data_IF_104127734692
#
_entry.id   IF_104127734692
#
_cell.length_a   1.000
_cell.length_b   1.000
_cell.length_c   1.000
_cell.angle_alpha   90.00
_cell.angle_beta   90.00
_cell.angle_gamma   90.00
#
_symmetry.space_group_name_H-M   'P 1'
#
loop_
_entity.id
_entity.type
_entity.pdbx_description
1 polymer ?
#
# COMPACT_ATOMS: atom_id res chain seq x y z
N UNK A 1 -2.76 -3.23 23.98
CA UNK A 1 -3.15 -3.80 23.32
C UNK A 1 -1.46 -4.94 23.49
N UNK A 2 -1.52 -6.23 23.39
CA UNK A 2 0.04 -6.96 22.77
C UNK A 2 0.29 -6.34 21.63
N UNK A 3 1.44 -5.99 21.30
CA UNK A 3 2.26 -5.93 20.18
C UNK A 3 2.99 -7.01 19.57
N UNK A 4 2.58 -7.75 18.94
CA UNK A 4 2.81 -9.28 18.15
C UNK A 4 3.89 -8.52 16.72
N UNK A 5 4.93 -9.52 16.41
CA UNK A 5 5.32 -9.44 15.19
C UNK A 5 5.76 -10.75 14.30
N UNK A 6 5.46 -10.35 13.14
CA UNK A 6 5.41 -11.45 12.26
C UNK A 6 6.32 -11.10 11.58
N UNK A 7 7.12 -12.56 11.10
CA UNK A 7 8.89 -12.34 10.54
C UNK A 7 8.42 -13.22 9.74
N UNK A 8 8.61 -12.39 8.90
CA UNK A 8 8.96 -13.29 7.24
C UNK A 8 8.42 -12.51 5.85
N UNK A 9 9.05 -13.06 4.56
CA UNK A 9 8.24 -12.44 3.31
C UNK A 9 6.60 -12.95 3.20
N UNK A 10 6.28 -11.59 2.80
CA UNK A 10 4.62 -11.42 2.80
C UNK A 10 3.84 -12.40 2.20
N UNK A 11 4.77 -13.20 1.07
CA UNK A 11 4.24 -14.51 0.27
C UNK A 11 4.37 -15.61 1.01
N UNK A 12 5.26 -15.57 2.49
CA UNK A 12 4.89 -16.68 2.82
C UNK A 12 4.70 -16.18 4.54
N UNK A 13 4.27 -15.26 4.90
CA UNK A 13 3.75 -14.81 6.09
C UNK A 13 2.34 -14.71 6.17
N UNK A 14 1.94 -13.95 4.92
CA UNK A 14 0.20 -13.40 4.77
C UNK A 14 -0.36 -14.73 4.47
N UNK A 15 -0.86 -15.36 5.49
CA UNK A 15 -1.40 -16.76 5.12
C UNK A 15 -2.78 -16.66 5.96
N UNK A 16 -3.63 -17.40 5.56
CA UNK A 16 -5.14 -17.75 6.09
C UNK A 16 -4.88 -18.44 7.50
N UNK A 17 -4.16 -19.16 7.81
CA UNK A 17 -4.17 -19.65 8.89
C UNK A 17 -3.50 -18.46 10.49
N UNK A 18 -2.50 -17.30 9.58
CA UNK A 18 -2.23 -16.29 10.29
C UNK A 18 -3.62 -15.62 11.40
N UNK A 19 -4.72 -15.60 10.35
CA UNK A 19 -5.83 -14.61 10.55
C UNK A 19 -6.67 -15.81 11.81
N UNK A 20 -6.76 -16.41 11.48
CA UNK A 20 -6.92 -17.41 12.83
C UNK A 20 -6.39 -18.05 13.96
N UNK A 21 -4.60 -17.70 13.98
CA UNK A 21 -3.80 -17.62 15.09
C UNK A 21 -3.76 -16.88 15.96
N UNK A 22 -4.08 -15.00 15.27
CA UNK A 22 -3.61 -14.51 15.72
C UNK A 22 -5.17 -13.36 16.17
N UNK A 23 -6.19 -14.51 15.77
CA UNK A 23 -8.03 -13.80 15.90
C UNK A 23 -7.93 -12.65 15.21
N UNK A 24 -7.35 -11.69 14.11
CA UNK A 24 -7.15 -11.07 13.09
C UNK A 24 -8.75 -10.93 13.07
N UNK A 25 -9.08 -8.93 13.42
CA UNK A 25 -10.42 -8.46 12.69
C UNK A 25 -9.76 -7.28 11.76
N UNK A 26 -11.02 -6.45 11.17
CA UNK A 26 -11.86 -5.54 10.82
C UNK A 26 -10.23 -4.13 11.32
N UNK A 27 -9.33 -3.85 10.54
CA UNK A 27 -8.50 -3.22 11.03
C UNK A 27 -8.91 -1.63 10.85
N UNK A 28 -8.58 -0.81 11.52
CA UNK A 28 -9.05 0.29 12.29
C UNK A 28 -8.25 1.31 10.89
N UNK A 29 -6.50 0.73 11.37
CA UNK A 29 -5.62 1.77 10.69
C UNK A 29 -4.51 0.84 10.44
N UNK A 30 -4.37 0.98 8.49
CA UNK A 30 -3.33 0.03 8.10
C UNK A 30 -1.72 0.78 7.56
N UNK A 31 -0.91 0.67 8.45
CA UNK A 31 0.53 1.51 7.64
C UNK A 31 1.01 0.69 6.45
N UNK A 32 1.46 0.96 5.63
CA UNK A 32 2.04 0.52 4.69
C UNK A 32 3.43 1.04 4.44
N UNK A 33 4.25 0.43 4.65
CA UNK A 33 5.61 1.34 4.82
C UNK A 33 6.46 -0.11 4.25
N UNK A 34 6.30 -0.36 2.97
CA UNK A 34 7.34 -1.47 2.66
C UNK A 34 7.83 -1.05 0.73
N UNK A 35 7.61 0.35 0.68
CA UNK A 35 8.52 0.53 -0.60
C UNK A 35 7.90 0.40 -1.80
N UNK A 36 7.81 -1.01 -1.89
CA UNK A 36 7.71 -1.64 -3.31
C UNK A 36 6.33 -2.08 -3.98
N UNK A 37 6.17 -1.65 -5.02
CA UNK A 37 4.99 -2.13 -5.54
C UNK A 37 4.15 -3.92 -5.33
N UNK A 38 5.03 -4.48 -5.01
CA UNK A 38 4.84 -6.08 -5.08
C UNK A 38 4.69 -6.13 -3.78
N UNK A 39 5.17 -6.07 -2.56
CA UNK A 39 5.37 -6.43 -1.38
C UNK A 39 3.89 -5.18 -1.08
N UNK A 40 3.42 -4.53 -1.47
CA UNK A 40 2.11 -3.52 -0.94
C UNK A 40 1.33 -4.08 -1.55
N UNK A 41 1.27 -4.54 -2.97
CA UNK A 41 0.34 -5.44 -3.66
C UNK A 41 -0.26 -6.96 -3.03
N UNK A 42 0.71 -7.37 -2.31
CA UNK A 42 0.43 -8.71 -1.66
C UNK A 42 -0.43 -8.61 -0.22
N UNK A 43 0.42 -7.00 0.61
CA UNK A 43 -0.14 -7.25 1.74
C UNK A 43 -1.93 -6.44 1.72
N UNK A 44 -2.13 -5.67 0.66
CA UNK A 44 -3.57 -5.20 0.31
C UNK A 44 -4.23 -6.71 0.07
N UNK A 45 -3.87 -6.65 -0.84
CA UNK A 45 -4.56 -8.48 -1.40
C UNK A 45 -5.08 -9.33 -0.31
N UNK A 46 -4.12 -9.56 0.38
CA UNK A 46 -4.42 -10.13 1.89
C UNK A 46 -5.41 -9.92 2.87
N UNK A 47 -5.59 -8.44 2.79
CA UNK A 47 -5.79 -7.96 3.42
C UNK A 47 -7.81 -7.44 3.16
N UNK A 48 -7.26 -7.19 1.99
CA UNK A 48 -8.54 -7.21 1.25
C UNK A 48 -9.44 -8.61 0.80
N UNK A 49 -8.92 -9.66 0.64
CA UNK A 49 -9.04 -10.98 0.12
C UNK A 49 -10.03 -11.40 1.94
N UNK A 50 -9.43 -10.96 3.03
CA UNK A 50 -9.62 -11.68 3.82
C UNK A 50 -10.03 -10.83 5.02
N UNK A 51 -11.14 -9.77 4.30
CA UNK A 51 -12.14 -9.32 5.14
C UNK A 51 -11.89 -7.96 5.89
N UNK A 52 -10.62 -7.83 5.71
CA UNK A 52 -10.18 -7.33 7.55
C UNK A 52 -9.89 -5.63 6.63
N UNK A 53 -10.33 -5.43 5.75
CA UNK A 53 -10.35 -3.51 5.31
C UNK A 53 -12.31 -3.36 5.54
N UNK A 54 -12.31 -2.55 5.96
CA UNK A 54 -13.91 -2.01 5.64
C UNK A 54 -13.83 -0.51 5.38
N UNK A 55 -15.33 0.04 5.61
CA UNK A 55 -15.71 0.89 5.48
C UNK A 55 -15.35 1.78 7.21
N UNK A 56 -14.48 3.03 6.50
CA UNK A 56 -13.82 3.84 7.87
C UNK A 56 -12.37 3.21 8.11
N UNK A 57 -11.77 2.42 7.47
CA UNK A 57 -10.58 2.07 7.42
C UNK A 57 -9.72 3.13 7.28
N UNK A 58 -8.65 3.01 8.04
CA UNK A 58 -7.87 4.27 7.11
C UNK A 58 -6.63 3.46 6.80
N UNK A 59 -5.36 4.09 5.45
CA UNK A 59 -4.74 3.60 4.95
C UNK A 59 -3.49 4.54 4.83
N UNK A 60 -2.66 4.20 5.35
CA UNK A 60 -1.41 5.71 5.33
C UNK A 60 -0.15 4.66 4.15
N UNK A 61 0.22 4.82 3.23
CA UNK A 61 1.34 4.78 2.39
C UNK A 61 2.83 5.47 2.91
N UNK A 62 3.58 5.32 3.37
CA UNK A 62 4.88 5.99 3.56
C UNK A 62 5.78 6.24 2.45
N UNK A 63 5.59 5.64 1.35
CA UNK A 63 6.46 5.83 0.19
C UNK A 63 5.71 6.01 -1.39
N UNK A 64 3.95 6.58 -1.28
CA UNK A 64 2.85 6.93 -2.01
C UNK A 64 3.96 7.29 -3.57
N UNK A 65 5.51 8.06 -3.34
CA UNK A 65 5.79 8.93 -4.95
C UNK A 65 6.77 8.03 -5.21
N UNK A 66 7.38 6.59 -4.20
CA UNK A 66 8.75 5.90 -4.88
C UNK A 66 8.98 5.01 -5.90
N UNK A 67 7.84 4.53 -6.00
CA UNK A 67 7.88 3.58 -7.21
C UNK A 67 8.65 3.54 -8.27
N UNK A 68 9.03 4.72 -8.47
CA UNK A 68 10.07 4.44 -9.74
C UNK A 68 11.42 4.53 -9.54
N UNK A 69 11.81 4.83 -8.10
CA UNK A 69 13.23 4.57 -8.18
C UNK A 69 13.49 2.66 -8.25
N UNK A 70 13.00 1.85 -7.36
CA UNK A 70 12.88 -0.05 -7.05
C UNK A 70 12.21 -0.69 -8.72
N UNK A 71 11.88 0.19 -9.54
CA UNK A 71 11.83 -0.24 -10.69
C UNK A 71 12.45 -1.82 -11.03
N UNK A 72 12.45 -3.04 -11.44
CA UNK A 72 13.49 -3.85 -11.27
C UNK A 72 14.10 -3.70 -12.54
N UNK A 73 13.53 -2.92 -13.49
CA UNK A 73 14.47 -2.77 -15.15
C UNK A 73 14.94 -1.16 -15.22
N UNK A 74 15.47 -0.66 -14.64
CA UNK A 74 16.09 0.80 -14.37
C UNK A 74 17.00 0.59 -13.13
N UNK A 75 18.18 0.73 -13.61
CA UNK A 75 19.58 1.14 -13.19
C UNK A 75 18.96 2.43 -12.61
N UNK A 76 19.68 2.36 -10.98
CA UNK A 76 19.59 3.36 -10.54
C UNK A 76 19.47 4.80 -10.66
N UNK A 77 18.42 5.76 -11.06
CA UNK A 77 18.57 6.95 -12.00
C UNK A 77 18.28 7.82 -10.95
N UNK A 78 19.20 8.84 -10.59
CA UNK A 78 19.37 9.90 -9.37
C UNK A 78 17.75 10.49 -9.83
N UNK A 79 16.53 11.14 -8.83
CA UNK A 79 15.73 11.91 -9.51
C UNK A 79 15.59 13.04 -9.93
N UNK A 80 16.88 13.84 -10.05
CA UNK A 80 16.79 15.22 -11.11
C UNK A 80 17.49 14.81 -12.35
N UNK A 81 17.64 13.71 -12.78
CA UNK A 81 17.03 13.21 -14.36
C UNK A 81 15.85 12.21 -14.69
N UNK A 82 15.36 12.51 -13.91
CA UNK A 82 13.77 11.41 -14.18
C UNK A 82 12.56 12.34 -14.50
N UNK A 83 12.37 12.39 -16.08
CA UNK A 83 10.92 13.05 -16.59
C UNK A 83 10.32 13.31 -15.61
N UNK A 84 9.31 14.02 -15.61
CA UNK A 84 8.15 14.36 -14.49
C UNK A 84 7.27 13.68 -15.12
N UNK A 85 7.17 12.75 -16.01
CA UNK A 85 6.05 11.60 -16.66
C UNK A 85 5.97 10.54 -15.66
N UNK A 86 7.61 10.28 -15.51
CA UNK A 86 7.78 9.70 -14.11
C UNK A 86 7.41 9.20 -12.94
N UNK A 87 6.80 10.33 -12.47
CA UNK A 87 6.28 10.85 -11.36
C UNK A 87 4.43 10.58 -11.19
N UNK A 88 3.90 10.36 -12.83
CA UNK A 88 2.88 10.18 -12.29
C UNK A 88 2.32 8.40 -11.60
N UNK A 89 1.29 9.43 -10.87
CA UNK A 89 0.51 8.99 -9.97
C UNK A 89 -0.20 7.18 -10.37
N UNK A 90 -0.29 6.72 -9.66
CA UNK A 90 -0.89 5.12 -10.24
C UNK A 90 -0.26 4.58 -11.12
N UNK A 91 1.05 4.55 -11.73
CA UNK A 91 1.91 4.29 -12.62
C UNK A 91 2.75 3.71 -11.98
N UNK A 92 2.99 3.11 -10.78
CA UNK A 92 3.92 2.48 -10.11
C UNK A 92 4.15 2.37 -8.43
N UNK A 93 4.99 1.18 -8.05
CA UNK A 93 5.04 1.16 -6.66
C UNK A 93 3.83 1.43 -5.74
N UNK A 94 3.80 1.68 -4.72
CA UNK A 94 2.62 1.56 -3.81
C UNK A 94 1.56 2.57 -4.19
N UNK A 95 1.49 3.24 -5.26
CA UNK A 95 0.45 4.10 -5.39
C UNK A 95 -0.47 3.29 -7.01
N UNK A 96 0.23 2.47 -7.64
CA UNK A 96 0.47 1.57 -8.37
C UNK A 96 -0.71 0.07 -7.97
N UNK A 97 -0.24 -0.23 -6.75
CA UNK A 97 -0.57 -1.30 -5.73
C UNK A 97 -1.96 -0.90 -5.66
N UNK A 98 -2.00 0.17 -4.96
CA UNK A 98 -3.67 0.49 -4.33
C UNK A 98 -4.47 0.63 -5.36
N UNK A 99 -4.11 1.20 -6.18
CA UNK A 99 -5.35 1.15 -7.47
C UNK A 99 -5.87 0.15 -8.53
N UNK A 100 -4.73 -0.58 -8.37
CA UNK A 100 -5.15 -2.36 -9.03
C UNK A 100 -6.22 -2.30 -8.03
N UNK A 101 -5.51 -2.93 -6.66
CA UNK A 101 -6.46 -3.93 -5.80
C UNK A 101 -7.77 -3.03 -5.05
N UNK A 102 -8.14 -1.97 -4.94
CA UNK A 102 -9.29 -0.90 -5.36
C UNK A 102 -9.78 -1.28 -6.36
N UNK A 103 -9.58 -1.03 -7.62
CA UNK A 103 -10.30 -1.29 -8.50
C UNK A 103 -10.93 -2.84 -8.77
N UNK A 104 -10.19 -4.18 -7.96
CA UNK A 104 -10.24 -5.70 -8.39
C UNK A 104 -11.22 -5.60 -7.19
N UNK A 105 -11.32 -5.34 -6.35
CA UNK A 105 -12.58 -5.71 -4.52
C UNK A 105 -13.63 -4.42 -4.95
N UNK A 106 -13.82 -3.95 -5.94
CA UNK A 106 -14.56 -2.31 -6.80
C UNK A 106 -14.93 -1.53 -5.20
N UNK A 107 -13.54 -1.38 -4.36
CA UNK A 107 -13.36 -0.54 -3.19
C UNK A 107 -12.88 0.51 -4.00
N UNK A 108 -13.87 2.10 -2.71
CA UNK A 108 -13.20 3.50 -2.86
C UNK A 108 -12.60 3.57 -1.85
N UNK A 109 -11.46 4.69 -2.10
CA UNK A 109 -11.32 5.53 -0.98
C UNK A 109 -11.46 7.26 -1.07
N UNK A 110 -11.56 8.22 -0.32
CA UNK A 110 -11.09 9.20 0.02
C UNK A 110 -9.56 9.82 0.36
N UNK A 111 -8.88 10.73 -0.13
CA UNK A 111 -7.41 11.12 -0.06
C UNK A 111 -7.94 11.92 1.14
N UNK A 112 -7.29 11.35 2.37
CA UNK A 112 -7.16 12.65 3.27
C UNK A 112 -6.11 13.47 3.66
N UNK A 113 -4.87 13.22 3.10
CA UNK A 113 -3.70 13.32 3.55
C UNK A 113 -2.71 12.81 2.06
N UNK A 114 -1.63 14.11 1.96
CA UNK A 114 -0.77 13.55 0.71
C UNK A 114 0.30 14.66 0.83
N UNK A 115 1.55 14.10 1.34
CA UNK A 115 2.25 15.19 1.45
C UNK A 115 3.32 15.14 0.03
N UNK A 116 3.28 16.58 -0.34
CA UNK A 116 3.95 16.88 -1.60
C UNK A 116 5.50 16.54 -1.97
N UNK A 117 5.19 16.04 -2.93
CA UNK A 117 6.83 15.10 -3.36
C UNK A 117 7.60 16.60 -3.24
N UNK A 118 8.41 16.92 -2.25
CA UNK A 118 9.29 17.36 -1.97
C UNK A 118 10.60 17.08 -2.82
N UNK A 119 11.84 17.60 -3.73
CA UNK A 119 12.66 17.42 -4.37
C UNK A 119 13.58 16.30 -4.03
N UNK A 120 13.45 15.52 -3.00
CA UNK A 120 13.84 14.76 -2.74
C UNK A 120 13.70 13.25 -1.55
N UNK A 121 12.81 13.76 -1.57
CA UNK A 121 11.80 12.75 -0.40
C UNK A 121 10.62 11.97 -0.45
N UNK A 122 10.11 10.64 -0.22
CA UNK A 122 9.36 9.79 -0.52
C UNK A 122 8.38 10.79 -0.15
N UNK A 123 7.21 10.85 -0.70
CA UNK A 123 5.59 11.61 -0.09
C UNK A 123 4.60 10.69 0.57
N UNK A 124 4.37 10.64 1.37
CA UNK A 124 2.99 9.90 2.54
C UNK A 124 2.00 10.30 2.22
N UNK A 125 1.34 9.03 2.08
CA UNK A 125 -0.59 9.54 1.56
C UNK A 125 -1.31 8.55 2.28
N UNK A 126 -2.64 9.29 2.54
CA UNK A 126 -3.58 8.76 3.77
C UNK A 126 -4.41 8.64 2.79
N UNK A 127 -5.40 7.51 3.20
CA UNK A 127 -6.49 7.33 2.18
C UNK A 127 -7.72 6.48 3.66
N UNK A 128 -9.00 7.11 3.49
CA UNK A 128 -10.24 6.36 4.04
C UNK A 128 -11.13 5.72 2.83
N UNK A 129 -11.16 4.72 3.69
CA UNK A 129 -11.75 3.51 2.90
C UNK A 129 -13.18 4.16 2.65
N UNK A 130 -13.91 4.37 1.82
CA UNK A 130 -15.25 4.54 1.42
C UNK A 130 -16.54 3.80 1.31
N UNK A 131 -15.82 2.83 0.66
CA UNK A 131 -16.87 1.97 -0.06
C UNK A 131 -16.62 0.66 -0.37
N UNK A 132 -17.18 -0.67 0.15
CA UNK A 132 -16.70 -1.97 -0.66
C UNK A 132 -17.32 -2.63 -1.25
N UNK A 133 -17.85 -3.03 -2.49
CA UNK A 133 -19.03 -3.05 -3.01
C UNK A 133 -18.53 -4.89 -3.27
N UNK A 134 -19.87 -5.40 -2.72
CA UNK A 134 -19.49 -6.86 -2.40
C UNK A 134 -20.04 -7.80 -3.82
#
# INVERSE_FOLDING_TARGET
>A
FPLEFIIGFYEDSLTDELIESHKMGIAALVNLDCDQYTSTLQALDFLFRNHLIAQNTVIRYDDWNCGLIYNNDINFIPRKKLPLSCFEEYKSGQSRAHWEVFQRYNATASRIFHDPPLQARKGAAVFLVTSIDE
#
